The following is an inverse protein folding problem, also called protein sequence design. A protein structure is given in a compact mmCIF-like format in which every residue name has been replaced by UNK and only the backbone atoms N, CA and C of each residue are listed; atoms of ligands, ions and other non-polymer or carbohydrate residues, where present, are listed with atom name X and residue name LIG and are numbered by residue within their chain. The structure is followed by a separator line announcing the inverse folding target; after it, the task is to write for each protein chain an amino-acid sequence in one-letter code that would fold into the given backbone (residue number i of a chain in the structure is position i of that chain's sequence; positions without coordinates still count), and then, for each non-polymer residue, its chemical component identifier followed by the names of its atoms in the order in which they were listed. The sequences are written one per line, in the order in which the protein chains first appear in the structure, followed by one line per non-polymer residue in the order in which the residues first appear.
data_IF_376290520186
#
_entry.id   IF_376290520186
#
_cell.length_a   1.000
_cell.length_b   1.000
_cell.length_c   1.000
_cell.angle_alpha   90.00
_cell.angle_beta   90.00
_cell.angle_gamma   90.00
#
_symmetry.space_group_name_H-M   'P 1'
#
loop_
_entity.id
_entity.type
_entity.pdbx_description
1 polymer ?
#
# COMPACT_ATOMS: atom_id res chain seq x y z
N UNK A 1 14.93 -11.17 12.31
CA UNK A 1 13.43 -11.61 12.59
C UNK A 1 12.66 -10.60 13.21
N UNK A 2 13.39 -10.63 14.60
CA UNK A 2 12.38 -9.16 15.50
C UNK A 2 12.53 -8.10 14.47
N UNK A 3 13.11 -7.17 13.64
CA UNK A 3 13.05 -6.27 13.10
C UNK A 3 11.94 -6.12 11.82
N UNK A 4 12.00 -7.17 11.29
CA UNK A 4 11.07 -7.46 10.56
C UNK A 4 9.53 -7.52 10.76
N UNK A 5 9.19 -8.00 12.16
CA UNK A 5 7.88 -7.85 12.91
C UNK A 5 7.82 -6.89 12.97
N UNK A 6 8.79 -5.89 13.86
CA UNK A 6 8.60 -4.74 14.00
C UNK A 6 8.12 -3.51 12.87
N UNK A 7 9.24 -4.10 11.81
CA UNK A 7 8.87 -3.23 10.71
C UNK A 7 7.23 -3.73 10.30
N UNK A 8 6.72 -4.57 10.05
CA UNK A 8 5.76 -5.23 9.75
C UNK A 8 4.37 -4.44 10.31
N UNK A 9 4.68 -4.15 12.03
CA UNK A 9 3.82 -3.73 12.86
C UNK A 9 3.57 -2.32 12.48
N UNK A 10 4.99 -1.68 12.24
CA UNK A 10 4.96 0.30 12.00
C UNK A 10 4.37 0.13 10.81
N UNK A 11 4.86 -0.86 9.39
CA UNK A 11 4.02 -0.21 8.21
C UNK A 11 2.86 -0.56 8.54
N UNK A 12 1.96 -2.01 9.23
CA UNK A 12 0.42 -1.78 9.21
C UNK A 12 -0.26 -0.57 9.42
N UNK A 13 0.54 0.13 11.05
CA UNK A 13 0.31 1.20 11.41
C UNK A 13 0.28 2.63 10.50
N UNK A 14 1.41 2.90 10.13
CA UNK A 14 1.65 4.07 9.01
C UNK A 14 0.30 3.50 7.70
N UNK A 15 0.27 2.29 7.26
CA UNK A 15 -0.87 2.46 6.18
C UNK A 15 -2.10 2.54 6.62
N UNK A 16 -2.63 2.05 7.51
CA UNK A 16 -3.68 2.35 8.37
C UNK A 16 -4.03 4.00 9.14
N UNK A 17 -2.72 4.85 9.21
CA UNK A 17 -3.02 6.27 8.78
C UNK A 17 -3.03 6.86 7.63
N UNK A 18 -2.24 6.39 6.66
CA UNK A 18 -2.64 6.73 5.15
C UNK A 18 -3.56 6.74 4.63
N UNK A 19 -3.95 5.19 4.90
CA UNK A 19 -5.60 4.70 3.89
C UNK A 19 -6.74 5.07 4.51
N UNK A 20 -6.79 5.60 5.70
CA UNK A 20 -8.18 6.10 6.11
C UNK A 20 -7.52 7.96 6.32
N UNK A 21 -7.14 8.17 6.38
CA UNK A 21 -6.90 9.17 6.32
C UNK A 21 -7.23 10.19 4.73
N UNK A 22 -8.24 10.78 4.53
CA UNK A 22 -8.32 11.75 3.07
C UNK A 22 -6.80 12.18 2.65
N UNK A 23 -6.59 12.21 1.19
CA UNK A 23 -5.26 13.36 0.59
C UNK A 23 -3.93 13.26 0.97
N UNK A 24 -3.92 11.49 2.16
CA UNK A 24 -2.65 11.25 2.75
C UNK A 24 -2.12 9.89 1.14
N UNK A 25 -1.36 9.90 0.41
CA UNK A 25 -0.63 8.33 -0.01
C UNK A 25 0.53 7.77 0.79
N UNK A 26 0.33 6.53 0.77
CA UNK A 26 1.51 5.85 0.45
C UNK A 26 2.79 6.48 0.29
N UNK A 27 3.15 6.75 -0.69
CA UNK A 27 4.26 7.65 -1.46
C UNK A 27 4.58 8.63 -0.31
N UNK A 28 3.95 9.26 0.23
CA UNK A 28 4.10 10.44 0.94
C UNK A 28 4.92 9.88 2.79
N UNK A 29 4.30 8.95 3.25
CA UNK A 29 4.59 8.03 4.40
C UNK A 29 6.02 7.53 3.54
N UNK A 30 6.16 7.24 2.64
CA UNK A 30 7.21 5.98 2.13
C UNK A 30 8.32 6.87 2.27
N UNK A 31 8.53 8.29 1.39
CA UNK A 31 9.48 9.67 1.63
C UNK A 31 9.76 9.39 3.16
N UNK A 32 8.82 9.76 3.55
CA UNK A 32 9.10 10.01 5.48
C UNK A 32 9.61 9.13 5.71
N UNK A 33 9.75 7.96 5.84
CA UNK A 33 10.72 7.04 6.46
C UNK A 33 11.59 6.88 5.84
N UNK A 34 12.28 7.10 4.50
CA UNK A 34 13.45 7.04 4.05
C UNK A 34 13.68 8.24 4.56
N UNK A 35 13.53 9.96 4.67
CA UNK A 35 13.90 10.91 5.13
C UNK A 35 14.23 10.36 6.33
N UNK A 36 13.97 9.48 7.81
CA UNK A 36 14.00 9.16 8.47
C UNK A 36 15.34 7.70 8.91
N UNK A 37 15.42 7.48 7.47
CA UNK A 37 16.29 6.26 7.65
C UNK A 37 17.57 6.79 8.22
N UNK A 38 18.30 7.58 8.49
CA UNK A 38 20.00 7.22 9.17
C UNK A 38 19.33 7.05 10.77
N UNK A 39 18.06 7.12 11.11
CA UNK A 39 17.60 7.21 12.43
C UNK A 39 17.06 5.43 12.20
N UNK A 40 16.44 5.38 11.35
CA UNK A 40 15.59 3.84 11.22
C UNK A 40 16.12 2.68 11.21
N UNK A 41 17.71 2.85 10.24
CA UNK A 41 18.32 2.10 9.43
C UNK A 41 19.32 1.57 10.69
N UNK A 42 19.72 1.95 11.68
CA UNK A 42 20.48 1.39 12.28
C UNK A 42 19.79 0.36 13.57
N UNK A 43 17.92 0.99 13.83
CA UNK A 43 17.48 0.20 15.01
C UNK A 43 16.61 -0.81 14.34
N UNK A 44 16.30 -0.90 12.92
CA UNK A 44 15.40 -1.80 11.76
C UNK A 44 16.12 -2.88 11.51
N UNK A 45 17.92 -2.30 10.49
CA UNK A 45 18.05 -2.80 9.63
C UNK A 45 17.34 -2.35 8.38
N UNK A 46 18.44 -2.99 7.22
CA UNK A 46 17.86 -3.16 5.76
C UNK A 46 16.19 -4.08 5.43
N UNK A 47 16.35 -5.22 6.40
CA UNK A 47 15.26 -6.11 6.25
C UNK A 47 14.18 -5.45 7.22
N UNK A 48 14.64 -4.68 8.50
CA UNK A 48 13.39 -4.19 8.55
C UNK A 48 13.22 -2.99 8.36
N UNK A 49 13.56 -2.40 7.46
CA UNK A 49 13.08 -1.25 6.75
C UNK A 49 12.29 -1.45 5.52
N UNK A 50 12.64 -2.38 4.88
CA UNK A 50 11.80 -2.95 3.55
C UNK A 50 10.60 -3.47 3.98
N UNK A 51 10.25 -4.36 5.26
CA UNK A 51 9.39 -4.75 5.79
C UNK A 51 8.40 -3.80 6.15
N UNK A 52 8.53 -2.66 6.78
CA UNK A 52 7.95 -1.16 6.97
C UNK A 52 7.19 -1.05 5.88
N UNK A 53 8.45 -0.85 5.15
CA UNK A 53 7.72 -0.45 3.54
C UNK A 53 7.04 -0.93 2.52
N UNK A 54 7.17 -1.79 2.83
CA UNK A 54 5.74 -3.22 1.67
C UNK A 54 4.68 -3.28 2.60
N UNK A 55 4.90 -3.28 4.11
CA UNK A 55 3.27 -3.42 4.74
C UNK A 55 2.90 -2.44 5.30
N UNK A 56 3.68 -0.91 4.64
CA UNK A 56 2.72 0.74 4.56
C UNK A 56 1.76 0.34 2.89
N UNK A 57 2.65 0.08 2.26
CA UNK A 57 1.90 0.02 1.20
C UNK A 57 0.75 -0.77 0.69
N UNK A 58 0.99 -1.90 1.48
CA UNK A 58 0.10 -2.89 1.58
C UNK A 58 -1.47 -2.19 2.29
N UNK A 59 -1.21 -2.05 3.15
CA UNK A 59 -2.13 -1.96 4.32
C UNK A 59 -3.11 -0.50 3.54
N UNK A 60 -2.14 0.47 3.13
CA UNK A 60 -3.07 1.50 2.47
C UNK A 60 -3.44 1.31 1.41
N UNK A 61 -3.14 0.45 0.78
CA UNK A 61 -3.88 0.09 -0.59
C UNK A 61 -5.31 -1.04 -0.27
N UNK A 62 -5.76 -1.58 0.78
CA UNK A 62 -6.76 -2.02 1.20
C UNK A 62 -7.56 -1.15 2.00
N UNK A 63 -7.09 -0.13 2.72
CA UNK A 63 -8.28 0.92 3.37
C UNK A 63 -8.40 2.09 2.17
N UNK A 64 -7.35 2.81 1.53
CA UNK A 64 -7.61 3.93 0.55
C UNK A 64 -9.12 4.06 0.05
N UNK A 65 -9.85 2.74 -0.36
CA UNK A 65 -11.12 2.40 -1.23
C UNK A 65 -12.14 3.20 -0.04
N UNK A 66 -12.13 3.17 1.77
CA UNK A 66 -12.87 3.52 2.22
C UNK A 66 -13.33 4.95 2.37
N UNK A 67 -12.21 5.88 2.08
CA UNK A 67 -12.23 7.21 2.18
C UNK A 67 -12.95 7.46 0.36
N UNK A 68 -12.38 6.90 0.30
CA UNK A 68 -13.19 7.21 -1.27
C UNK A 68 -14.43 7.32 -2.30
N UNK A 69 -14.89 6.11 -1.45
CA UNK A 69 -16.18 5.47 -1.43
C UNK A 69 -17.52 6.22 -0.69
N UNK A 70 -17.09 6.58 0.65
CA UNK A 70 -18.18 7.03 1.32
C UNK A 70 -17.83 8.64 1.66
N UNK A 71 -16.38 9.29 1.38
CA UNK A 71 -16.34 10.88 1.41
C UNK A 71 -16.00 11.14 0.09
N UNK A 72 -16.14 10.66 -0.68
CA UNK A 72 -16.13 10.85 -2.27
C UNK A 72 -14.85 11.44 -2.64
N UNK A 73 -13.65 11.79 -2.35
CA UNK A 73 -12.64 11.97 -1.95
C UNK A 73 -11.70 11.12 -2.92
N UNK A 74 -11.56 10.89 -4.03
CA UNK A 74 -10.47 10.11 -4.54
C UNK A 74 -9.03 10.54 -4.99
N UNK A 75 -8.16 9.05 -4.58
CA UNK A 75 -6.74 9.64 -5.05
C UNK A 75 -6.62 8.63 -6.27
N UNK A 76 -5.68 9.35 -6.84
CA UNK A 76 -4.71 9.08 -8.09
C UNK A 76 -4.86 7.83 -8.87
N UNK A 77 -4.86 6.30 -7.67
CA UNK A 77 -4.82 4.91 -8.23
C UNK A 77 -6.57 4.48 -7.77
N UNK A 78 -7.32 5.26 -7.30
CA UNK A 78 -8.74 5.37 -7.05
C UNK A 78 -9.80 5.85 -8.02
N UNK A 79 -9.25 6.80 -8.49
CA UNK A 79 -10.06 7.93 -9.39
C UNK A 79 -10.85 7.39 -10.38
N UNK A 80 -10.86 6.47 -10.99
CA UNK A 80 -11.83 6.09 -11.99
C UNK A 80 -12.61 4.82 -11.67
N UNK A 81 -12.25 4.38 -10.33
CA UNK A 81 -13.13 3.12 -9.49
C UNK A 81 -14.07 4.03 -8.63
N UNK A 82 -13.66 5.37 -8.25
CA UNK A 82 -15.00 6.06 -7.31
C UNK A 82 -16.14 6.74 -7.80
N UNK A 83 -16.48 6.74 -8.56
CA UNK A 83 -17.91 6.66 -10.23
C UNK A 83 -18.21 5.34 -9.40
N UNK A 84 -17.80 5.09 -10.00
CA UNK A 84 -19.00 3.01 -9.80
C UNK A 84 -18.68 3.28 -8.14
N UNK A 85 -17.98 2.67 -7.37
CA UNK A 85 -18.20 2.69 -6.20
C UNK A 85 -18.73 3.62 -5.17
N UNK A 86 -18.92 4.92 -5.91
CA UNK A 86 -19.99 6.39 -5.22
C UNK A 86 -21.47 5.91 -5.73
N UNK A 87 -21.77 5.43 -7.32
CA UNK A 87 -23.20 4.56 -7.43
C UNK A 87 -23.21 3.58 -6.79
N UNK A 88 -22.33 2.96 -5.98
CA UNK A 88 -23.32 1.51 -5.37
C UNK A 88 -23.40 2.04 -3.43
N UNK A 89 -22.74 3.23 -3.36
CA UNK A 89 -22.68 4.07 -2.24
C UNK A 89 -24.57 4.28 -2.17
N UNK A 90 -24.71 5.34 -3.28
CA UNK A 90 -25.67 5.83 -3.06
C UNK A 90 -27.30 5.09 -3.69
N UNK A 91 -26.83 3.39 -4.02
CA UNK A 91 -27.75 2.38 -4.04
C UNK A 91 -27.81 1.80 -2.53
N UNK A 92 -27.50 2.32 -1.22
CA UNK A 92 -27.06 1.44 0.23
C UNK A 92 -26.19 0.38 0.03
N UNK A 93 -25.28 0.45 -1.41
CA UNK A 93 -24.24 -1.01 -1.52
C UNK A 93 -22.85 -0.50 -1.07
N UNK A 94 -22.58 0.30 -0.71
CA UNK A 94 -21.19 1.12 -0.38
C UNK A 94 -20.21 -0.14 0.31
N UNK A 95 -20.97 -0.86 1.25
CA UNK A 95 -19.76 -1.92 1.84
C UNK A 95 -19.99 -3.02 0.79
N UNK A 96 -20.01 -3.10 0.00
CA UNK A 96 -20.12 -4.06 -1.23
C UNK A 96 -18.87 -3.55 -1.91
N UNK A 97 -18.82 -2.27 -2.55
CA UNK A 97 -17.88 -1.60 -3.52
C UNK A 97 -16.94 -1.67 -2.73
N UNK A 98 -16.56 -1.86 -0.74
CA UNK A 98 -15.30 -1.38 -0.34
C UNK A 98 -14.81 -3.37 -0.08
N UNK A 99 -15.87 -4.42 -0.37
CA UNK A 99 -15.69 -5.98 -0.27
C UNK A 99 -14.73 -5.89 -1.67
N UNK A 100 -15.73 -6.03 -3.27
CA UNK A 100 -14.97 -5.78 -4.11
C UNK A 100 -13.24 -5.53 -4.56
N UNK A 101 -13.31 -4.17 -3.82
CA UNK A 101 -12.03 -3.23 -4.00
C UNK A 101 -10.74 -4.08 -3.37
N UNK A 102 -11.26 -4.58 -1.67
CA UNK A 102 -10.35 -5.41 -0.59
C UNK A 102 -9.97 -6.55 -1.37
N UNK A 103 -11.11 -7.19 -2.13
CA UNK A 103 -11.20 -8.56 -3.36
C UNK A 103 -9.80 -8.25 -4.40
N UNK A 104 -9.84 -7.19 -4.58
CA UNK A 104 -8.51 -6.61 -6.00
C UNK A 104 -7.51 -6.78 -5.26
N UNK A 105 -7.30 -5.89 -4.11
CA UNK A 105 -5.88 -5.93 -3.84
C UNK A 105 -5.56 -7.39 -3.16
N UNK A 106 -6.08 -8.06 -2.92
CA UNK A 106 -5.87 -9.28 -2.22
C UNK A 106 -5.40 -9.86 -3.55
N UNK A 107 -5.61 -10.06 -4.80
CA UNK A 107 -5.64 -10.63 -5.91
C UNK A 107 -4.02 -10.07 -6.42
N UNK A 108 -4.50 -8.64 -6.31
CA UNK A 108 -2.92 -7.81 -6.49
C UNK A 108 -1.64 -8.16 -6.14
N UNK A 109 -1.80 -8.20 -4.45
CA UNK A 109 -1.15 -9.30 -3.72
C UNK A 109 -0.36 -10.23 -4.41
N UNK A 110 -1.41 -11.52 -4.54
CA UNK A 110 -1.40 -13.20 -5.21
C UNK A 110 -0.33 -12.86 -6.63
N UNK A 111 -0.80 -12.00 -7.42
CA UNK A 111 -0.12 -11.77 -8.70
C UNK A 111 0.95 -10.96 -8.40
N UNK A 112 1.28 -9.91 -7.57
CA UNK A 112 2.53 -8.75 -7.25
C UNK A 112 3.51 -10.29 -6.89
N UNK A 113 3.41 -11.18 -5.83
CA UNK A 113 4.34 -12.25 -5.59
C UNK A 113 5.19 -12.92 -6.54
N UNK A 114 4.71 -13.54 -7.47
CA UNK A 114 5.20 -14.44 -9.04
C UNK A 114 5.94 -13.08 -9.62
N UNK A 115 5.23 -11.92 -10.25
CA UNK A 115 5.61 -11.03 -10.54
C UNK A 115 7.02 -10.14 -10.38
N UNK A 116 7.12 -10.09 -8.75
CA UNK A 116 8.41 -9.90 -8.19
C UNK A 116 9.74 -10.51 -8.20
N UNK A 117 8.81 -11.94 -7.88
CA UNK A 117 10.02 -13.30 -7.97
C UNK A 117 10.44 -13.11 -9.80
N UNK A 118 9.87 -12.96 -10.77
CA UNK A 118 9.89 -13.12 -11.88
C UNK A 118 11.34 -11.74 -12.06
N UNK A 119 10.51 -10.78 -11.60
CA UNK A 119 11.38 -9.37 -11.94
C UNK A 119 12.83 -9.22 -11.06
N UNK A 120 13.07 -10.29 -10.17
CA UNK A 120 14.31 -10.26 -9.78
C UNK A 120 15.05 -11.43 -10.19
N UNK A 121 15.25 -12.14 -11.36
CA UNK A 121 15.63 -12.93 -12.67
C UNK A 121 15.69 -11.81 -13.81
N UNK A 122 14.62 -10.97 -14.23
CA UNK A 122 14.43 -10.34 -15.29
C UNK A 122 15.42 -9.17 -14.95
N UNK A 123 14.93 -8.25 -14.71
CA UNK A 123 15.92 -6.72 -13.88
C UNK A 123 17.57 -7.13 -13.92
N UNK A 124 17.72 -7.54 -13.16
CA UNK A 124 19.34 -7.62 -13.60
C UNK A 124 19.74 -7.94 -15.22
N UNK A 125 19.03 -8.62 -16.00
CA UNK A 125 19.85 -9.12 -17.03
C UNK A 125 19.47 -7.42 -18.16
N UNK A 126 18.31 -6.80 -17.78
CA UNK A 126 17.99 -5.30 -18.47
C UNK A 126 18.71 -4.56 -17.91
N UNK A 127 19.30 -4.43 -16.53
CA UNK A 127 20.64 -3.54 -16.22
C UNK A 127 21.94 -3.31 -16.77
N UNK A 128 22.27 -2.80 -17.77
CA UNK A 128 23.38 -3.21 -18.25
C UNK A 128 24.55 -2.73 -17.22
N UNK A 129 25.25 -3.88 -16.83
CA UNK A 129 26.78 -4.07 -16.42
C UNK A 129 27.82 -2.44 -16.02
N UNK A 130 27.20 -2.18 -15.00
CA UNK A 130 27.82 -0.62 -15.19
C UNK A 130 28.46 -0.90 -13.48
#
# INVERSE_FOLDING_TARGET
MIPVLVGIIGGTICGIISGLAPGIHSNMIAALLLGFSPTLLPVLGPEGMAAVLIATLITHSFLEIIPATFLGVPDDGTALSVLPAHSLTLDGKGEEAVRISALGSLWGVIFAVPLAIMALWFIPLLQSSV
#
